data_IF_904427878117
#
_entry.id   IF_904427878117
#
_cell.length_a   1.000
_cell.length_b   1.000
_cell.length_c   1.000
_cell.angle_alpha   90.00
_cell.angle_beta   90.00
_cell.angle_gamma   90.00
#
_symmetry.space_group_name_H-M   'P 1'
#
loop_
_entity.id
_entity.type
_entity.pdbx_description
1 polymer ?
#
# COMPACT_ATOMS: atom_id res chain seq x y z
N UNK A 1 9.96 -0.79 14.52
CA UNK A 1 9.00 -1.37 16.32
C UNK A 1 7.75 -1.22 16.13
N UNK A 2 6.78 -0.55 15.10
CA UNK A 2 5.10 -0.67 14.55
C UNK A 2 5.15 -1.64 13.60
N UNK A 3 5.60 -1.61 12.66
CA UNK A 3 5.93 -2.73 11.54
C UNK A 3 5.40 -4.33 11.93
N UNK A 4 6.52 -4.40 13.39
CA UNK A 4 6.35 -5.38 13.87
C UNK A 4 5.27 -5.52 14.88
N UNK A 5 4.71 -4.28 15.70
CA UNK A 5 3.45 -4.49 16.60
C UNK A 5 2.27 -4.52 15.86
N UNK A 6 2.15 -4.25 14.72
CA UNK A 6 1.03 -4.43 13.72
C UNK A 6 1.29 -5.58 12.83
N UNK A 7 1.84 -6.69 13.06
CA UNK A 7 1.92 -8.16 12.18
C UNK A 7 2.40 -7.65 11.01
N UNK A 8 2.62 -6.58 9.97
CA UNK A 8 3.13 -6.34 9.04
C UNK A 8 4.76 -7.37 8.37
N UNK A 9 5.62 -7.26 9.66
CA UNK A 9 6.64 -7.85 9.30
C UNK A 9 6.60 -9.33 9.28
N UNK A 10 5.63 -9.56 9.81
CA UNK A 10 4.80 -11.48 9.93
C UNK A 10 4.38 -11.51 8.86
N UNK A 11 4.00 -10.79 8.08
CA UNK A 11 3.09 -11.12 6.56
C UNK A 11 4.15 -11.66 5.50
N UNK A 12 4.10 -13.09 4.90
CA UNK A 12 4.92 -13.76 4.24
C UNK A 12 4.66 -13.23 2.73
N UNK A 13 6.03 -13.47 2.06
CA UNK A 13 6.53 -12.82 0.81
C UNK A 13 5.52 -13.87 -0.58
N UNK A 14 5.01 -14.53 -0.27
CA UNK A 14 3.48 -15.74 -0.90
C UNK A 14 2.13 -14.69 -0.67
N UNK A 15 2.17 -14.60 0.61
CA UNK A 15 0.69 -13.82 0.96
C UNK A 15 0.59 -12.62 -0.11
N UNK A 16 1.53 -11.68 -0.36
CA UNK A 16 1.75 -10.45 -0.54
C UNK A 16 2.02 -10.54 -2.49
N UNK A 17 2.79 -11.76 -2.88
CA UNK A 17 2.61 -11.78 -4.31
C UNK A 17 0.92 -12.36 -4.91
N UNK A 18 0.49 -13.16 -4.06
CA UNK A 18 -1.03 -13.30 -4.39
C UNK A 18 -1.73 -11.85 -4.32
N UNK A 19 -1.93 -11.30 -3.27
CA UNK A 19 -2.30 -9.47 -3.08
C UNK A 19 -1.78 -8.90 -4.52
N UNK A 20 -1.16 -9.37 -5.01
CA UNK A 20 -0.42 -8.16 -6.18
C UNK A 20 -1.15 -8.81 -7.20
N UNK A 21 -1.11 -9.82 -7.05
CA UNK A 21 -1.43 -11.12 -8.79
C UNK A 21 -3.51 -10.47 -8.52
N UNK A 22 -3.81 -10.24 -7.76
CA UNK A 22 -5.50 -9.73 -7.54
C UNK A 22 -5.54 -8.34 -7.86
N UNK A 23 -4.40 -7.68 -8.34
CA UNK A 23 -4.38 -6.22 -8.49
C UNK A 23 -4.76 -4.99 -7.68
N UNK A 24 -4.68 -5.30 -6.07
CA UNK A 24 -4.40 -4.72 -5.45
C UNK A 24 -3.77 -3.19 -5.33
N UNK A 25 -2.84 -3.84 -5.51
CA UNK A 25 -1.49 -2.37 -5.80
C UNK A 25 -1.17 -2.78 -7.64
N UNK A 26 -1.35 -1.73 -8.15
CA UNK A 26 -0.71 -1.58 -9.78
C UNK A 26 0.34 -0.50 -9.84
N UNK A 27 0.81 -0.41 -10.71
CA UNK A 27 1.23 0.59 -11.43
C UNK A 27 0.79 1.40 -12.23
N UNK A 28 0.64 2.42 -12.85
CA UNK A 28 -0.53 3.19 -13.65
C UNK A 28 0.17 4.69 -14.26
N UNK A 29 1.17 4.31 -15.11
CA UNK A 29 1.63 5.50 -15.96
C UNK A 29 2.53 6.48 -15.06
N UNK A 30 1.99 7.39 -15.17
CA UNK A 30 2.61 9.17 -14.39
C UNK A 30 1.77 9.94 -14.54
N UNK A 31 1.82 10.69 -13.36
CA UNK A 31 1.05 11.83 -12.86
C UNK A 31 1.27 13.60 -14.02
N UNK A 32 0.79 14.66 -13.37
CA UNK A 32 0.72 15.61 -14.35
C UNK A 32 2.03 15.68 -14.33
N UNK A 33 2.93 15.87 -12.91
CA UNK A 33 4.13 16.35 -12.70
C UNK A 33 5.21 14.90 -13.43
N UNK A 34 5.18 14.11 -13.93
CA UNK A 34 5.94 12.76 -14.36
C UNK A 34 6.63 12.11 -13.21
N UNK A 35 5.60 12.08 -11.99
CA UNK A 35 5.85 10.95 -11.13
C UNK A 35 5.47 9.56 -11.20
N UNK A 36 5.77 8.40 -10.86
CA UNK A 36 5.10 7.38 -11.41
C UNK A 36 3.80 7.48 -9.82
N UNK A 37 3.06 6.33 -10.84
CA UNK A 37 1.41 6.53 -10.15
C UNK A 37 1.15 5.42 -9.46
N UNK A 38 0.57 5.07 -8.35
CA UNK A 38 0.51 3.63 -8.29
C UNK A 38 -1.27 3.44 -7.47
N UNK A 39 -1.78 2.71 -7.93
CA UNK A 39 -3.65 2.97 -7.92
C UNK A 39 -3.17 1.44 -6.60
N UNK A 40 -4.21 1.69 -5.62
CA UNK A 40 -4.32 0.95 -4.61
C UNK A 40 -6.31 0.78 -4.74
N UNK A 41 -7.07 -0.47 -5.22
CA UNK A 41 -8.29 -0.79 -5.47
C UNK A 41 -8.82 -0.89 -3.85
N UNK A 42 -9.50 -0.22 -3.60
CA UNK A 42 -10.02 -0.29 -2.06
C UNK A 42 -10.88 -1.29 -2.08
N UNK A 43 -11.62 -1.32 -3.03
CA UNK A 43 -12.97 -2.31 -2.73
C UNK A 43 -12.35 -3.93 -2.60
N UNK A 44 -11.12 -4.05 -2.94
CA UNK A 44 -10.15 -5.36 -2.47
C UNK A 44 -9.83 -5.79 -1.27
N UNK A 45 -9.91 -4.30 -0.20
CA UNK A 45 -9.39 -4.75 1.49
C UNK A 45 -10.79 -5.06 1.53
N UNK A 46 -10.98 -5.89 1.25
CA UNK A 46 -11.92 -7.12 2.17
C UNK A 46 -10.96 -7.72 3.31
N UNK A 47 -11.82 -7.39 4.77
CA UNK A 47 -10.63 -8.16 5.89
C UNK A 47 -10.55 -9.63 5.81
N UNK A 48 -11.19 -10.12 5.34
CA UNK A 48 -11.05 -11.74 5.32
C UNK A 48 -10.30 -12.16 4.50
N UNK A 49 -9.71 -11.36 3.71
CA UNK A 49 -8.93 -11.96 2.30
C UNK A 49 -8.06 -10.85 2.12
N UNK A 50 -7.95 -10.27 2.54
CA UNK A 50 -6.55 -8.52 2.91
C UNK A 50 -6.95 -7.90 4.00
N UNK A 51 -6.22 -8.71 4.74
CA UNK A 51 -5.76 -7.81 6.00
C UNK A 51 -5.09 -6.63 6.24
N UNK A 52 -5.50 -5.64 6.63
CA UNK A 52 -4.49 -4.35 6.51
C UNK A 52 -3.04 -4.91 7.24
N UNK A 53 -2.64 -5.42 7.66
CA UNK A 53 -1.38 -6.02 7.85
C UNK A 53 -0.42 -6.46 6.66
N UNK A 54 -1.29 -6.86 5.49
CA UNK A 54 -1.28 -7.43 3.92
C UNK A 54 -0.96 -6.46 2.95
N UNK A 55 -1.98 -5.77 3.46
CA UNK A 55 -2.07 -4.26 2.02
C UNK A 55 -1.16 -3.42 2.66
N UNK A 56 -1.06 -3.10 3.47
CA UNK A 56 0.32 -2.44 4.17
C UNK A 56 1.63 -2.69 3.49
N UNK A 57 1.79 -3.82 3.46
CA UNK A 57 3.04 -4.65 3.66
C UNK A 57 3.40 -4.69 1.67
N UNK A 58 1.92 -4.92 0.76
CA UNK A 58 1.81 -5.16 -0.48
C UNK A 58 2.29 -3.80 -0.92
N UNK A 59 1.90 -2.83 -0.55
CA UNK A 59 2.13 -1.60 -0.40
C UNK A 59 2.94 -1.08 -0.36
N UNK A 60 3.92 -1.60 0.67
CA UNK A 60 5.06 -1.21 0.40
C UNK A 60 5.95 -1.61 -0.45
N UNK A 61 5.94 -2.85 -0.96
CA UNK A 61 6.78 -3.66 -2.05
C UNK A 61 6.34 -2.72 -3.12
N UNK A 62 5.21 -2.61 -3.53
CA UNK A 62 4.94 -1.96 -4.88
C UNK A 62 5.79 -0.40 -4.74
N UNK A 63 5.77 0.38 -3.62
CA UNK A 63 6.66 1.36 -3.75
C UNK A 63 7.65 1.50 -3.76
N UNK A 64 8.54 0.30 -2.96
CA UNK A 64 10.19 0.25 -3.11
C UNK A 64 10.59 -0.22 -4.82
N UNK A 65 9.49 -1.19 -4.98
CA UNK A 65 9.93 -1.55 -6.15
C UNK A 65 9.63 -0.42 -7.79
N UNK A 66 8.81 0.32 -7.51
CA UNK A 66 8.59 1.78 -8.17
C UNK A 66 9.70 2.55 -7.92
N UNK A 67 10.39 2.90 -7.02
CA UNK A 67 11.09 3.92 -6.86
C UNK A 67 12.39 3.00 -7.28
N UNK A 68 12.93 1.96 -7.18
CA UNK A 68 13.81 1.33 -7.41
C UNK A 68 14.38 1.51 -8.94
N UNK A 69 13.40 2.47 -9.54
CA UNK A 69 13.74 2.56 -11.20
C UNK A 69 15.26 3.76 -11.66
N UNK A 70 14.88 4.27 -10.71
CA UNK A 70 15.82 5.62 -11.12
C UNK A 70 15.88 6.61 -9.82
N UNK A 71 17.21 6.74 -9.08
CA UNK A 71 17.24 7.82 -7.93
C UNK A 71 16.49 9.00 -8.35
N UNK A 72 16.14 9.56 -9.57
CA UNK A 72 15.29 10.48 -10.20
C UNK A 72 13.93 10.08 -9.48
N UNK A 73 13.35 9.07 -9.69
CA UNK A 73 12.26 8.37 -9.49
C UNK A 73 11.91 8.91 -7.69
N UNK A 74 13.35 8.59 -7.29
CA UNK A 74 13.31 8.33 -5.79
C UNK A 74 13.66 9.88 -5.14
N UNK A 75 13.62 10.68 -5.68
CA UNK A 75 13.81 12.20 -5.43
C UNK A 75 12.08 12.68 -5.52
N UNK A 76 12.02 12.56 -6.98
CA UNK A 76 10.23 12.96 -7.21
C UNK A 76 9.20 12.56 -6.50
N UNK A 77 9.47 10.98 -5.85
CA UNK A 77 8.52 10.34 -4.70
C UNK A 77 7.66 10.20 -6.21
N UNK A 78 6.47 9.55 -5.89
CA UNK A 78 5.38 9.15 -6.53
C UNK A 78 3.99 9.81 -5.87
N UNK A 79 2.87 9.20 -6.57
CA UNK A 79 1.64 9.27 -6.35
C UNK A 79 0.33 8.31 -6.39
N UNK A 80 -0.07 8.04 -4.73
CA UNK A 80 -1.06 7.12 -5.29
C UNK A 80 -2.62 7.52 -4.97
N UNK A 81 -3.46 6.76 -6.36
CA UNK A 81 -4.64 6.84 -6.66
C UNK A 81 -5.22 5.46 -5.53
N UNK A 82 -6.25 6.31 -4.83
CA UNK A 82 -7.11 5.32 -4.42
C UNK A 82 -8.14 5.52 -5.10
N UNK A 83 -8.27 3.87 -5.21
CA UNK A 83 -9.59 4.33 -6.11
C UNK A 83 -10.86 3.53 -4.94
N UNK A 84 -12.01 4.11 -4.84
CA UNK A 84 -12.92 4.04 -4.18
C UNK A 84 -14.44 3.37 -4.75
N UNK A 85 -13.79 2.79 -5.92
CA UNK A 85 -15.08 2.21 -6.56
C UNK A 85 -15.29 1.24 -6.22
N UNK A 86 -16.20 0.69 -5.53
CA UNK A 86 -17.22 -0.73 -5.21
C UNK A 86 -16.35 -0.94 -4.02
N UNK A 87 -16.00 -0.29 -3.24
CA UNK A 87 -16.08 -0.18 -1.72
C UNK A 87 -17.66 -0.21 -0.54
N UNK A 88 -17.73 -1.40 -0.12
CA UNK A 88 -19.15 -1.55 0.72
C UNK A 88 -18.74 -2.25 2.00
N UNK A 89 -19.72 -2.26 2.72
CA UNK A 89 -19.60 -3.00 3.71
C UNK A 89 -18.50 -4.24 4.14
N UNK A 90 -18.64 -4.59 3.24
CA UNK A 90 -17.76 -5.80 3.54
C UNK A 90 -16.38 -5.73 3.74
N UNK A 91 -15.82 -3.92 3.24
CA UNK A 91 -14.11 -3.74 3.48
C UNK A 91 -14.25 -2.74 5.02
N UNK A 92 -15.45 -2.30 5.88
CA UNK A 92 -15.70 -1.90 7.02
C UNK A 92 -14.97 -3.07 7.91
N UNK A 93 -14.11 -2.75 8.63
CA UNK A 93 -13.80 -3.34 10.22
C UNK A 93 -13.74 -2.75 11.19
N UNK A 94 -14.38 -2.32 12.31
CA UNK A 94 -14.35 -1.76 13.32
C UNK A 94 -13.57 -2.70 14.44
N UNK A 95 -12.33 -3.55 14.39
CA UNK A 95 -10.90 -3.32 14.84
C UNK A 95 -10.20 -2.30 15.09
N UNK A 96 -10.02 -1.81 16.11
CA UNK A 96 -9.18 -0.42 16.48
C UNK A 96 -7.63 -1.07 15.97
N UNK A 97 -7.23 -2.55 16.28
CA UNK A 97 -5.85 -2.66 15.72
C UNK A 97 -5.89 -2.46 13.80
N UNK A 98 -6.84 -3.07 13.65
CA UNK A 98 -6.67 -2.56 11.87
C UNK A 98 -6.89 -1.29 11.40
N UNK A 99 -7.50 -0.53 11.96
CA UNK A 99 -7.27 1.15 12.08
C UNK A 99 -6.04 1.64 12.25
N UNK A 100 -5.70 1.18 13.29
CA UNK A 100 -4.09 1.63 13.44
C UNK A 100 -3.00 0.77 12.65
N UNK A 101 -2.77 -0.32 12.48
CA UNK A 101 -1.99 -0.98 11.04
C UNK A 101 -2.27 0.29 9.74
N UNK A 102 -3.29 0.63 9.49
CA UNK A 102 -3.40 1.33 8.09
C UNK A 102 -3.16 2.66 8.07
N UNK A 103 -3.32 3.20 9.83
CA UNK A 103 -2.72 4.22 9.53
C UNK A 103 -1.07 4.54 10.27
N UNK A 104 -1.07 4.25 11.39
CA UNK A 104 -0.10 4.02 11.84
C UNK A 104 1.34 3.03 11.23
N UNK A 105 0.85 1.73 10.66
CA UNK A 105 1.51 0.76 9.80
C UNK A 105 2.00 1.41 8.93
N UNK A 106 1.15 2.07 7.51
CA UNK A 106 1.42 2.42 6.72
C UNK A 106 2.25 3.42 6.27
N UNK A 107 2.46 4.52 7.80
CA UNK A 107 3.72 5.82 7.58
C UNK A 107 4.94 5.22 8.61
N UNK A 108 4.91 3.90 8.69
CA UNK A 108 6.38 3.20 9.49
C UNK A 108 7.38 2.85 8.81
N UNK A 109 6.88 2.75 7.21
CA UNK A 109 8.09 2.31 6.25
C UNK A 109 9.08 3.32 6.28
N UNK A 110 10.24 3.00 6.00
CA UNK A 110 11.62 3.79 6.11
C UNK A 110 11.40 4.43 4.89
N UNK A 111 10.76 4.71 3.87
CA UNK A 111 10.42 5.06 2.71
C UNK A 111 11.34 6.59 2.75
N UNK A 112 12.10 8.19 2.16
CA UNK A 112 12.23 9.03 1.90
C UNK A 112 10.71 9.39 1.07
N UNK A 113 9.66 9.25 1.51
CA UNK A 113 8.81 10.19 0.96
C UNK A 113 8.53 11.84 1.12
N UNK A 114 9.42 12.21 -0.05
CA UNK A 114 9.84 13.51 -0.18
C UNK A 114 8.65 14.70 -0.11
N UNK A 115 7.47 14.08 -0.72
CA UNK A 115 6.18 14.83 -0.63
C UNK A 115 4.66 13.58 -0.01
N UNK A 116 3.94 13.65 0.00
CA UNK A 116 2.42 13.52 -0.07
C UNK A 116 1.69 14.16 -0.36
N UNK A 117 1.19 14.56 -1.57
CA UNK A 117 -0.53 15.52 -1.68
C UNK A 117 -0.97 14.73 -2.03
#
# INVERSE_FOLDING_TARGET
>A
EAASRYGINAVSNEDVREAYSMGFCERSGSDVDGRPMIWVRLALCEVAKLSPSLAVRNTWLAHDATLCGSEEANRNGLCFVYDCQGVGRKNISFNPNYLSAAIRGATSHPMHLSRVW
#
